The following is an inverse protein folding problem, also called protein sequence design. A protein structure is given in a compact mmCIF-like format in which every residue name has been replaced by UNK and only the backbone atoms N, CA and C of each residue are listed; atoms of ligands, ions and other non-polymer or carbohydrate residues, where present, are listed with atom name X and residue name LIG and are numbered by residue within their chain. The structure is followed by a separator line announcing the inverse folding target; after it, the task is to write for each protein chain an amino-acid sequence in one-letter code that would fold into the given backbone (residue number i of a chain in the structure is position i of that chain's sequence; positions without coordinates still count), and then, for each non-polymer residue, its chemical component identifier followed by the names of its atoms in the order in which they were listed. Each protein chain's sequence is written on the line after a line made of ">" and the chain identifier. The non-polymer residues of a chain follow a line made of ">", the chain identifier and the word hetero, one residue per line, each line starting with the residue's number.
data_IF_792012719403
#
_entry.id   IF_792012719403
#
_cell.length_a   1.000
_cell.length_b   1.000
_cell.length_c   1.000
_cell.angle_alpha   90.00
_cell.angle_beta   90.00
_cell.angle_gamma   90.00
#
_symmetry.space_group_name_H-M   'P 1'
#
loop_
_entity.id
_entity.type
_entity.pdbx_description
1 polymer ?
#
# COMPACT_ATOMS: atom_id res chain seq x y z
N UNK A 1 19.21 27.49 9.24
CA UNK A 1 19.42 26.65 10.69
C UNK A 1 18.18 26.44 11.20
N UNK A 2 17.93 25.24 11.18
CA UNK A 2 15.90 24.62 11.81
C UNK A 2 15.79 25.36 13.16
N UNK A 3 15.23 25.69 13.60
CA UNK A 3 14.43 26.25 14.84
C UNK A 3 14.60 24.87 15.94
N UNK A 4 15.17 24.80 17.31
CA UNK A 4 15.16 23.77 18.28
C UNK A 4 13.64 22.45 18.24
N UNK A 5 12.93 23.21 18.02
CA UNK A 5 11.48 22.86 17.53
C UNK A 5 11.24 21.65 16.31
N UNK A 6 11.77 22.55 15.28
CA UNK A 6 11.53 21.74 14.22
C UNK A 6 12.71 20.62 14.05
N UNK A 7 13.77 20.62 14.97
CA UNK A 7 15.06 19.79 14.71
C UNK A 7 14.56 18.76 15.09
N UNK A 8 13.47 18.80 16.50
CA UNK A 8 13.15 17.93 17.73
C UNK A 8 11.84 17.15 16.63
N UNK A 9 10.88 17.93 15.59
CA UNK A 9 9.97 16.77 15.54
C UNK A 9 11.01 15.93 14.21
N UNK A 10 11.83 16.53 13.72
CA UNK A 10 12.73 16.08 12.68
C UNK A 10 13.05 14.60 13.02
N UNK A 11 14.13 14.81 14.14
CA UNK A 11 14.68 13.87 14.78
C UNK A 11 13.44 12.63 15.36
N UNK A 12 12.63 13.42 15.83
CA UNK A 12 11.32 12.21 16.06
C UNK A 12 10.98 10.95 14.81
N UNK A 13 11.14 11.68 13.79
CA UNK A 13 10.40 11.01 12.55
C UNK A 13 11.29 10.01 12.49
N UNK A 14 12.32 10.12 12.26
CA UNK A 14 13.58 9.53 11.88
C UNK A 14 13.49 8.16 12.70
N UNK A 15 13.30 8.60 13.85
CA UNK A 15 13.75 7.13 14.90
C UNK A 15 13.04 5.88 14.57
N UNK A 16 13.25 4.83 15.11
CA UNK A 16 12.82 3.41 14.91
C UNK A 16 11.57 3.57 15.97
N UNK A 17 10.70 2.82 15.70
CA UNK A 17 9.25 2.53 16.49
C UNK A 17 8.78 1.49 16.63
N UNK A 18 8.23 0.57 17.32
CA UNK A 18 7.47 -0.28 17.32
C UNK A 18 5.88 -0.24 17.12
N UNK A 19 5.00 -0.91 16.02
CA UNK A 19 3.80 -0.82 15.90
C UNK A 19 3.26 -2.41 16.03
N UNK A 20 2.82 -2.53 17.35
CA UNK A 20 2.68 -4.21 18.33
C UNK A 20 3.45 -4.80 17.55
N UNK A 21 3.57 -6.01 17.03
CA UNK A 21 4.49 -6.48 16.93
C UNK A 21 5.69 -6.35 15.92
N UNK A 22 5.25 -5.41 14.96
CA UNK A 22 6.37 -4.87 13.81
C UNK A 22 7.20 -3.70 14.44
N UNK A 23 8.36 -3.85 14.04
CA UNK A 23 9.84 -2.87 13.74
C UNK A 23 9.55 -2.26 12.84
N UNK A 24 9.05 -0.63 13.09
CA UNK A 24 9.48 0.24 11.94
C UNK A 24 11.01 0.99 11.80
N UNK A 25 11.65 1.27 10.81
CA UNK A 25 13.17 1.99 10.88
C UNK A 25 12.75 3.33 10.94
N UNK A 26 11.24 3.86 10.93
CA UNK A 26 11.01 5.54 11.16
C UNK A 26 9.86 5.57 11.04
N UNK A 27 9.11 6.52 11.73
CA UNK A 27 7.83 6.73 11.40
C UNK A 27 6.87 7.54 10.11
N UNK A 28 8.11 7.70 9.33
CA UNK A 28 7.92 7.70 7.88
C UNK A 28 6.26 6.72 7.37
N UNK A 29 5.47 6.99 6.74
CA UNK A 29 4.28 6.08 6.08
C UNK A 29 4.35 6.63 4.76
N UNK A 30 3.86 5.92 3.55
CA UNK A 30 3.45 6.11 2.75
C UNK A 30 2.23 5.41 2.48
N UNK A 31 1.08 6.93 2.68
CA UNK A 31 -0.42 6.12 2.76
C UNK A 31 -0.82 5.75 1.37
N UNK A 32 -1.90 4.57 1.42
CA UNK A 32 -2.76 4.28 0.39
C UNK A 32 -2.84 5.52 -0.69
N UNK A 33 -2.63 4.78 -1.86
CA UNK A 33 -3.06 5.79 -2.85
C UNK A 33 -2.92 5.07 -4.17
N UNK A 34 -4.41 5.04 -4.76
CA UNK A 34 -5.14 4.36 -5.94
C UNK A 34 -3.80 5.06 -7.44
N UNK A 35 -3.18 4.06 -7.97
CA UNK A 35 -2.01 4.54 -8.67
C UNK A 35 -2.90 4.07 -10.04
N UNK A 36 -3.69 3.19 -10.01
CA UNK A 36 -4.29 2.59 -11.90
C UNK A 36 -2.82 1.37 -12.21
N UNK A 37 -2.01 1.18 -11.85
CA UNK A 37 -1.20 0.25 -12.03
C UNK A 37 -1.35 -1.08 -12.10
N UNK A 38 -2.18 -1.15 -11.55
CA UNK A 38 -2.58 -3.15 -11.52
C UNK A 38 -3.15 -3.33 -12.84
N UNK A 39 -3.44 -4.96 -13.63
CA UNK A 39 -3.81 -5.18 -14.76
C UNK A 39 -5.35 -4.88 -14.77
N UNK A 40 -6.12 -5.01 -15.72
CA UNK A 40 -7.54 -4.96 -16.07
C UNK A 40 -8.44 -6.19 -15.07
N UNK A 41 -7.41 -7.30 -15.13
CA UNK A 41 -8.00 -8.30 -14.27
C UNK A 41 -7.74 -7.63 -12.62
N UNK A 42 -7.19 -6.63 -12.48
CA UNK A 42 -6.81 -6.39 -11.00
C UNK A 42 -5.42 -7.20 -10.35
N UNK A 43 -4.52 -7.79 -11.66
CA UNK A 43 -3.01 -8.29 -10.77
C UNK A 43 -2.13 -7.11 -9.88
N UNK A 44 -1.40 -7.19 -9.94
CA UNK A 44 -0.10 -6.80 -9.49
C UNK A 44 0.61 -7.57 -11.00
N UNK A 45 1.23 -5.86 -11.61
CA UNK A 45 2.16 -5.64 -12.67
C UNK A 45 3.54 -5.33 -12.24
N UNK A 46 4.42 -6.00 -13.19
CA UNK A 46 6.13 -5.44 -12.68
C UNK A 46 6.19 -3.92 -12.52
N UNK A 47 5.02 -3.36 -12.92
CA UNK A 47 5.23 -1.43 -12.93
C UNK A 47 4.85 -1.12 -11.69
N UNK A 48 3.91 -2.03 -10.83
CA UNK A 48 3.75 -1.31 -9.74
C UNK A 48 4.32 -1.86 -8.74
N UNK A 49 5.11 -2.89 -8.77
CA UNK A 49 6.02 -3.73 -7.91
C UNK A 49 7.29 -2.30 -8.04
N UNK A 50 7.68 -2.26 -9.29
CA UNK A 50 8.94 -1.12 -9.44
C UNK A 50 8.69 0.70 -8.25
N UNK A 51 7.36 0.85 -8.82
CA UNK A 51 6.82 1.77 -7.95
C UNK A 51 6.70 1.77 -6.49
N UNK A 52 6.36 0.69 -6.28
CA UNK A 52 6.44 0.64 -4.75
C UNK A 52 7.84 0.13 -4.13
N UNK A 53 8.92 -0.39 -4.48
CA UNK A 53 9.76 -0.51 -4.72
C UNK A 53 10.39 0.42 -4.04
N UNK A 54 10.67 1.67 -5.43
CA UNK A 54 11.52 3.01 -5.25
C UNK A 54 10.70 3.32 -3.98
N UNK A 55 9.48 3.61 -3.93
CA UNK A 55 9.08 4.36 -2.07
C UNK A 55 9.20 3.50 -1.42
N UNK A 56 9.57 2.86 -1.07
CA UNK A 56 9.85 2.23 -0.24
C UNK A 56 12.05 2.28 -0.24
N UNK A 57 12.27 2.29 -1.27
CA UNK A 57 13.60 2.78 -1.10
C UNK A 57 14.12 3.97 -0.84
N UNK A 58 12.92 4.66 -1.04
CA UNK A 58 13.17 6.01 -0.42
C UNK A 58 13.34 6.10 1.41
N UNK A 59 13.30 5.27 1.33
CA UNK A 59 12.88 5.67 3.33
C UNK A 59 12.24 5.18 4.33
N UNK A 60 10.98 5.17 4.24
CA UNK A 60 9.78 5.05 4.26
C UNK A 60 9.84 4.09 5.30
N UNK A 61 8.93 3.73 6.84
CA UNK A 61 8.97 2.70 7.42
C UNK A 61 8.07 1.93 7.17
N UNK A 62 7.14 2.50 6.32
CA UNK A 62 5.80 1.52 6.06
C UNK A 62 5.15 2.27 4.99
N UNK A 63 5.29 1.37 3.82
CA UNK A 63 3.64 1.27 2.70
C UNK A 63 2.69 0.30 3.20
N UNK A 64 1.66 1.42 3.10
CA UNK A 64 0.09 0.38 2.66
C UNK A 64 -0.38 0.79 0.97
N UNK A 65 0.19 -0.19 0.77
CA UNK A 65 -0.18 -0.63 -0.96
C UNK A 65 -1.47 -0.49 -1.06
N UNK A 66 -2.28 0.15 -2.19
CA UNK A 66 -3.44 0.71 -2.55
C UNK A 66 -4.63 -0.26 -2.02
N UNK A 67 -6.12 0.94 -1.93
CA UNK A 67 -7.62 0.27 -1.96
C UNK A 67 -6.98 -1.20 -2.56
N UNK A 68 -7.09 -2.32 -2.32
CA UNK A 68 -7.65 -3.52 -3.23
C UNK A 68 -9.22 -4.00 -2.91
N UNK A 69 -9.99 -4.34 -3.81
CA UNK A 69 -11.28 -4.60 -3.99
C UNK A 69 -11.20 -6.31 -3.31
N UNK A 70 -12.21 -6.61 -2.64
CA UNK A 70 -12.15 -7.90 -2.18
C UNK A 70 -13.58 -8.60 -2.92
N UNK A 71 -14.64 -7.99 -3.43
CA UNK A 71 -15.41 -8.63 -4.17
C UNK A 71 -15.05 -8.15 -5.83
N UNK A 72 -15.73 -9.66 -6.81
CA UNK A 72 -15.26 -9.13 -8.16
C UNK A 72 -16.22 -8.23 -8.95
N UNK A 73 -17.32 -7.75 -8.18
CA UNK A 73 -18.01 -6.96 -8.59
C UNK A 73 -18.14 -5.57 -8.27
N UNK A 74 -16.44 -5.03 -7.69
CA UNK A 74 -15.98 -4.20 -7.10
C UNK A 74 -14.95 -4.06 -8.22
N UNK A 75 -14.38 -4.71 -9.16
CA UNK A 75 -13.19 -4.68 -10.61
C UNK A 75 -13.39 -3.05 -10.85
N UNK A 76 -12.36 -2.23 -11.12
CA UNK A 76 -12.66 -1.63 -12.03
C UNK A 76 -11.16 -1.45 -12.71
N UNK A 77 -10.92 -0.76 -14.17
CA UNK A 77 -10.07 -1.02 -14.84
C UNK A 77 -8.49 -0.38 -14.00
N UNK A 78 -7.46 -1.24 -14.15
CA UNK A 78 -6.70 -0.66 -13.46
C UNK A 78 -6.05 -0.57 -11.73
N UNK A 79 -7.46 -1.07 -11.16
CA UNK A 79 -7.06 -1.41 -9.58
C UNK A 79 -7.21 -2.61 -9.24
N UNK A 80 -6.10 -2.74 -8.49
CA UNK A 80 -5.79 -3.75 -7.43
C UNK A 80 -7.12 -4.78 -6.58
N UNK A 81 -6.71 -6.24 -7.04
CA UNK A 81 -7.85 -6.69 -6.60
C UNK A 81 -7.03 -8.01 -5.54
N UNK A 82 -7.96 -8.48 -4.42
CA UNK A 82 -7.12 -9.05 -3.69
C UNK A 82 -8.63 -10.65 -3.53
N UNK A 83 -9.57 -10.85 -4.42
CA UNK A 83 -11.06 -11.73 -4.14
C UNK A 83 -10.12 -12.87 -4.24
N UNK A 84 -9.02 -13.14 -5.56
CA UNK A 84 -8.88 -14.19 -6.29
C UNK A 84 -7.34 -15.06 -5.44
N UNK A 85 -7.30 -16.05 -5.25
CA UNK A 85 -6.58 -16.82 -4.60
C UNK A 85 -5.37 -16.89 -5.69
N UNK A 86 -5.10 -16.50 -6.99
CA UNK A 86 -4.65 -16.26 -7.79
C UNK A 86 -4.01 -15.05 -8.05
N UNK A 87 -4.82 -14.04 -7.46
CA UNK A 87 -3.71 -12.76 -7.26
C UNK A 87 -2.92 -12.50 -6.22
N UNK A 88 -2.91 -13.60 -5.46
CA UNK A 88 -1.93 -13.38 -4.29
C UNK A 88 -0.37 -13.65 -4.72
N UNK A 89 -0.05 -14.72 -5.69
CA UNK A 89 1.40 -14.40 -5.89
C UNK A 89 2.14 -13.37 -6.44
N UNK A 90 1.07 -12.38 -7.11
CA UNK A 90 1.86 -10.75 -7.46
C UNK A 90 1.77 -9.78 -6.19
N UNK A 91 0.55 -10.25 -5.11
CA UNK A 91 0.63 -9.54 -3.68
C UNK A 91 1.92 -10.04 -3.01
N UNK A 92 2.34 -11.35 -3.08
CA UNK A 92 3.56 -11.32 -2.37
C UNK A 92 4.88 -10.92 -2.89
N UNK A 93 4.69 -11.26 -4.15
CA UNK A 93 5.92 -10.42 -5.25
C UNK A 93 6.20 -8.90 -4.67
N UNK A 94 5.08 -8.26 -4.56
CA UNK A 94 5.05 -6.71 -4.60
C UNK A 94 5.59 -6.24 -2.93
N UNK A 95 4.99 -7.32 -2.11
CA UNK A 95 4.80 -6.94 -0.52
C UNK A 95 6.54 -7.63 0.45
N UNK A 96 7.20 -8.45 -0.80
CA UNK A 96 9.13 -8.89 -0.96
C UNK A 96 9.31 -8.24 -1.61
N UNK A 97 8.89 -7.18 -2.95
CA UNK A 97 9.85 -6.07 -3.17
C UNK A 97 10.11 -4.67 -1.97
N UNK A 98 8.88 -4.94 -1.51
CA UNK A 98 8.84 -3.31 -0.43
C UNK A 98 9.59 -3.83 0.71
N UNK A 99 9.55 -4.77 1.36
CA UNK A 99 9.86 -5.61 2.50
C UNK A 99 11.79 -5.60 2.21
N UNK A 100 12.43 -5.99 1.25
CA UNK A 100 13.96 -5.43 0.69
C UNK A 100 14.28 -4.45 0.44
N UNK A 101 13.74 -3.23 0.39
CA UNK A 101 14.14 -2.16 0.68
C UNK A 101 13.82 -1.57 2.20
N UNK A 102 13.58 -2.49 3.08
CA UNK A 102 13.41 -2.36 4.72
C UNK A 102 12.53 -2.34 4.75
N UNK A 103 11.19 -1.27 4.63
CA UNK A 103 9.39 -1.10 4.74
C UNK A 103 8.91 -2.08 5.48
N UNK A 104 7.88 -2.35 5.77
CA UNK A 104 6.83 -2.71 6.21
C UNK A 104 6.20 -2.45 4.65
N UNK A 105 5.22 -3.93 4.60
CA UNK A 105 3.81 -3.80 3.25
C UNK A 105 3.01 -3.72 4.26
N UNK A 106 1.73 -2.85 4.16
CA UNK A 106 0.48 -3.24 4.49
C UNK A 106 -0.12 -2.94 3.24
N UNK A 107 -1.66 -3.51 2.98
CA UNK A 107 -2.76 -3.65 1.70
C UNK A 107 -3.94 -2.91 2.32
N UNK A 108 -4.40 -2.09 2.14
CA UNK A 108 -5.75 -1.55 1.95
C UNK A 108 -7.06 -2.41 1.56
N UNK A 109 -7.48 -3.31 2.60
CA UNK A 109 -8.79 -3.38 2.15
C UNK A 109 -10.09 -2.91 1.88
N UNK A 110 -10.58 -2.97 1.02
CA UNK A 110 -11.70 -2.15 0.08
C UNK A 110 -12.95 -2.66 0.16
N UNK A 111 -13.93 -2.31 0.31
CA UNK A 111 -15.05 -2.43 -0.45
C UNK A 111 -15.96 -1.58 -0.46
N UNK A 112 -16.61 -1.10 -1.87
CA UNK A 112 -16.82 0.48 -2.09
C UNK A 112 -18.61 0.46 -2.03
N UNK A 113 -19.30 -0.61 -1.28
CA UNK A 113 -20.57 -0.39 -0.60
C UNK A 113 -21.67 -0.09 -1.78
N UNK A 114 -22.46 0.81 -1.34
CA UNK A 114 -23.49 1.44 -1.88
C UNK A 114 -23.21 2.46 -2.86
N UNK A 115 -22.04 2.72 -3.00
CA UNK A 115 -21.47 3.54 -3.95
C UNK A 115 -21.04 2.83 -5.56
N UNK A 116 -21.17 1.59 -5.81
CA UNK A 116 -21.04 0.68 -6.57
C UNK A 116 -22.54 0.71 -7.08
N UNK A 117 -23.69 0.89 -7.11
CA UNK A 117 -24.91 1.17 -7.26
C UNK A 117 -25.53 0.97 -8.31
N UNK A 118 -25.46 -0.76 -8.52
CA UNK A 118 -26.20 -1.78 -9.13
C UNK A 118 -26.17 -3.20 -8.21
N UNK A 119 -27.52 -2.75 -7.32
CA UNK A 119 -28.06 -3.89 -7.28
C UNK A 119 -28.76 -3.18 -5.80
N UNK A 120 -30.37 -2.56 -5.87
CA UNK A 120 -31.26 -3.58 -5.13
C UNK A 120 -32.48 -2.04 -5.98
N UNK A 121 -33.23 -3.21 -6.37
CA UNK A 121 -34.63 -2.60 -7.07
C UNK A 121 -35.26 -0.77 -6.99
N UNK A 122 -35.38 0.06 -7.98
CA UNK A 122 -36.26 0.34 -8.33
C UNK A 122 -36.81 -0.01 -9.84
#
# INVERSE_FOLDING_TARGET
>A
MLDRGTSRVLTNLFRPFRLGRLELRNRLVMPSMVTFLASDSGAVTRRMIDYYAERAGGGVGLVNVESAYVLEEDRDLGRLGIENPRLRVGLAELAEAIQEQGARAFLQVNHRGSVLGIHRGK
#
